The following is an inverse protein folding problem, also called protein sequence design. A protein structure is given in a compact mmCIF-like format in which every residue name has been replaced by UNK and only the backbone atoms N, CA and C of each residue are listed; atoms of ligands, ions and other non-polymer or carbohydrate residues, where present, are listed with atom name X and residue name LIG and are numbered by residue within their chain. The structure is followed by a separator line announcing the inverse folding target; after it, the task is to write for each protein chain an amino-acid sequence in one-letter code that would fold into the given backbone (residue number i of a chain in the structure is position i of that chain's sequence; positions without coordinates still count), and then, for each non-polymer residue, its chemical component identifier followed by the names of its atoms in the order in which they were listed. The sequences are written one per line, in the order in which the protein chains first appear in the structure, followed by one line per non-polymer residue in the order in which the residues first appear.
data_IF_873272982620
#
_entry.id   IF_873272982620
#
_cell.length_a   1.000
_cell.length_b   1.000
_cell.length_c   1.000
_cell.angle_alpha   90.00
_cell.angle_beta   90.00
_cell.angle_gamma   90.00
#
_symmetry.space_group_name_H-M   'P 1'
#
loop_
_entity.id
_entity.type
_entity.pdbx_description
1 polymer ?
#
# COMPACT_ATOMS: atom_id res chain seq x y z
N UNK A 1 2.15 -3.25 -32.67
CA UNK A 1 1.27 -4.49 -31.58
C UNK A 1 2.61 -5.15 -30.53
N UNK A 2 2.99 -5.88 -31.48
CA UNK A 2 3.72 -7.15 -31.73
C UNK A 2 4.87 -6.62 -30.26
N UNK A 3 5.71 -5.12 -31.00
CA UNK A 3 6.97 -4.76 -30.68
C UNK A 3 6.06 -4.08 -28.73
N UNK A 4 5.30 -3.73 -28.84
CA UNK A 4 4.69 -3.75 -27.38
C UNK A 4 4.28 -5.00 -26.54
N UNK A 5 4.25 -5.51 -27.14
CA UNK A 5 3.78 -7.15 -26.11
C UNK A 5 5.37 -7.65 -25.54
N UNK A 6 5.98 -7.53 -26.70
CA UNK A 6 7.32 -7.63 -26.74
C UNK A 6 7.83 -7.09 -25.25
N UNK A 7 8.14 -5.59 -25.26
CA UNK A 7 8.49 -5.05 -24.28
C UNK A 7 7.40 -5.04 -22.38
N UNK A 8 6.25 -5.21 -23.02
CA UNK A 8 5.70 -5.84 -21.43
C UNK A 8 6.25 -6.88 -21.23
N UNK A 9 6.31 -7.85 -21.94
CA UNK A 9 6.92 -9.35 -21.31
C UNK A 9 8.70 -9.11 -20.79
N UNK A 10 9.26 -8.50 -21.80
CA UNK A 10 10.34 -7.99 -21.18
C UNK A 10 10.75 -7.11 -20.31
N UNK A 11 9.87 -6.18 -19.39
CA UNK A 11 9.51 -5.23 -18.36
C UNK A 11 9.67 -6.49 -17.46
N UNK A 12 8.49 -7.56 -17.69
CA UNK A 12 8.35 -8.46 -16.34
C UNK A 12 9.12 -9.28 -16.20
N UNK A 13 9.77 -10.07 -16.86
CA UNK A 13 11.60 -10.77 -17.11
C UNK A 13 12.55 -10.08 -16.20
N UNK A 14 12.41 -8.48 -16.47
CA UNK A 14 13.58 -7.67 -16.00
C UNK A 14 12.88 -7.94 -14.33
N UNK A 15 11.98 -7.45 -14.05
CA UNK A 15 11.01 -6.84 -12.34
C UNK A 15 11.45 -8.47 -12.09
N UNK A 16 11.25 -9.83 -12.77
CA UNK A 16 11.24 -11.36 -11.73
C UNK A 16 12.93 -11.42 -11.71
N UNK A 17 13.51 -11.25 -12.75
CA UNK A 17 15.29 -10.81 -12.06
C UNK A 17 15.80 -10.21 -11.12
N UNK A 18 15.51 -9.20 -10.99
CA UNK A 18 15.41 -8.00 -10.32
C UNK A 18 15.13 -8.46 -8.43
N UNK A 19 14.08 -8.77 -8.61
CA UNK A 19 13.46 -9.74 -7.42
C UNK A 19 13.89 -11.31 -7.23
N UNK A 20 14.39 -12.06 -7.86
CA UNK A 20 15.09 -13.31 -7.63
C UNK A 20 16.76 -13.09 -6.74
N UNK A 21 17.11 -12.30 -7.60
CA UNK A 21 18.29 -11.08 -7.06
C UNK A 21 18.68 -10.97 -5.59
N UNK A 22 17.55 -10.82 -5.05
CA UNK A 22 17.84 -10.10 -3.78
C UNK A 22 17.15 -11.08 -2.85
N UNK A 23 16.55 -12.23 -3.14
CA UNK A 23 16.42 -13.41 -2.66
C UNK A 23 17.64 -14.47 -2.46
N UNK A 24 18.36 -14.40 -3.52
CA UNK A 24 19.52 -15.07 -3.36
C UNK A 24 21.00 -14.13 -3.16
N UNK A 25 20.75 -12.83 -3.14
CA UNK A 25 21.33 -12.00 -2.03
C UNK A 25 21.53 -12.58 -0.34
N UNK A 26 20.22 -12.57 -0.32
CA UNK A 26 19.53 -13.01 1.30
C UNK A 26 20.18 -14.71 2.05
N UNK A 27 19.97 -15.15 0.75
CA UNK A 27 20.44 -16.54 0.98
C UNK A 27 22.00 -16.58 1.56
N UNK A 28 22.85 -16.07 0.42
CA UNK A 28 24.18 -16.18 0.48
C UNK A 28 24.24 -15.16 1.61
N UNK A 29 24.25 -14.03 2.41
CA UNK A 29 24.20 -13.29 3.33
C UNK A 29 23.99 -14.31 4.68
N UNK A 30 23.28 -14.74 4.75
CA UNK A 30 22.74 -16.08 5.83
C UNK A 30 23.93 -17.07 5.39
N UNK A 31 24.34 -17.38 4.38
CA UNK A 31 25.16 -18.79 4.24
C UNK A 31 25.79 -18.50 4.61
N UNK A 32 27.25 -16.85 4.41
CA UNK A 32 28.08 -16.53 4.87
C UNK A 32 28.40 -16.27 6.12
N UNK A 33 27.36 -15.62 7.03
CA UNK A 33 27.36 -14.72 7.96
C UNK A 33 26.87 -15.98 9.34
N UNK A 34 26.32 -17.52 8.88
CA UNK A 34 25.14 -18.35 9.27
C UNK A 34 24.45 -17.19 10.62
N UNK A 35 24.09 -16.71 10.24
CA UNK A 35 23.14 -15.84 10.99
C UNK A 35 22.43 -14.94 10.08
N UNK A 36 20.79 -15.48 9.83
CA UNK A 36 20.22 -15.61 8.68
C UNK A 36 19.06 -13.96 9.88
N UNK A 37 18.95 -14.60 11.30
CA UNK A 37 18.83 -13.42 12.03
C UNK A 37 19.08 -12.19 12.02
N UNK A 38 20.40 -12.05 12.05
CA UNK A 38 20.73 -10.59 11.76
C UNK A 38 20.72 -10.14 10.66
N UNK A 39 20.29 -10.58 9.62
CA UNK A 39 19.80 -10.00 8.23
C UNK A 39 18.26 -9.43 8.38
N UNK A 40 17.42 -10.74 9.21
CA UNK A 40 16.40 -10.23 9.20
C UNK A 40 15.45 -9.01 10.61
N UNK A 41 16.58 -8.53 11.22
CA UNK A 41 16.18 -7.72 11.83
C UNK A 41 16.86 -6.33 11.45
N UNK A 42 18.10 -6.66 10.56
CA UNK A 42 18.36 -5.35 9.47
C UNK A 42 17.28 -5.37 8.75
N UNK A 43 16.55 -6.14 8.02
CA UNK A 43 15.60 -5.67 7.07
C UNK A 43 14.42 -5.15 7.87
N UNK A 44 14.00 -5.11 8.70
CA UNK A 44 13.18 -5.23 9.97
C UNK A 44 13.40 -3.38 9.96
N UNK A 45 14.74 -3.15 10.85
CA UNK A 45 15.56 -1.97 11.03
C UNK A 45 15.52 -1.33 10.13
N UNK A 46 15.59 -1.22 8.34
CA UNK A 46 15.33 -0.78 7.40
C UNK A 46 14.34 -0.26 7.46
N UNK A 47 12.84 -1.29 7.60
CA UNK A 47 11.94 -1.30 6.97
C UNK A 47 11.14 -0.18 7.56
N UNK A 48 11.60 -0.08 9.27
CA UNK A 48 11.14 0.74 9.94
C UNK A 48 11.60 2.50 10.09
N UNK A 49 13.20 2.18 9.87
CA UNK A 49 14.03 3.18 10.52
C UNK A 49 14.00 4.12 9.63
N UNK A 50 13.56 3.84 8.14
CA UNK A 50 13.35 4.89 6.76
C UNK A 50 12.23 5.37 6.81
N UNK A 51 11.23 4.95 7.85
CA UNK A 51 9.84 5.83 8.50
C UNK A 51 9.96 6.41 9.36
N UNK A 52 10.77 6.52 10.67
CA UNK A 52 10.63 6.71 11.78
C UNK A 52 12.14 7.70 11.99
N UNK A 53 11.65 9.12 12.39
CA UNK A 53 12.76 10.16 11.87
C UNK A 53 13.64 9.97 13.55
N UNK A 54 14.90 9.82 13.38
CA UNK A 54 15.36 9.58 14.74
C UNK A 54 15.62 10.81 15.30
N UNK A 55 14.88 10.99 16.62
CA UNK A 55 15.15 12.41 17.12
C UNK A 55 16.27 12.31 18.28
N UNK A 56 17.44 12.55 17.20
CA UNK A 56 18.79 13.01 18.15
C UNK A 56 18.57 14.60 17.75
N UNK A 57 19.19 15.28 19.02
CA UNK A 57 19.84 16.77 19.19
C UNK A 57 19.24 17.78 18.43
N UNK A 58 17.82 17.77 18.47
CA UNK A 58 16.84 18.97 17.99
C UNK A 58 16.86 19.88 16.21
N UNK A 59 18.05 18.76 15.74
CA UNK A 59 18.38 19.33 14.21
C UNK A 59 17.91 17.69 13.22
N UNK A 60 15.93 18.70 12.90
CA UNK A 60 15.48 17.73 11.92
C UNK A 60 16.15 17.58 10.85
N UNK A 61 17.06 16.64 10.70
CA UNK A 61 17.50 16.04 9.36
C UNK A 61 16.13 15.21 8.88
N UNK A 62 16.35 15.85 7.55
CA UNK A 62 15.27 15.55 6.78
C UNK A 62 15.47 13.70 5.87
N UNK A 63 15.06 12.89 6.71
CA UNK A 63 15.93 11.06 5.89
C UNK A 63 15.33 11.38 4.57
N UNK A 64 16.55 11.60 3.81
CA UNK A 64 16.17 11.47 2.23
C UNK A 64 15.49 10.19 1.38
N UNK A 65 14.67 10.30 0.76
CA UNK A 65 13.65 9.73 0.43
C UNK A 65 14.53 7.97 0.27
N UNK A 66 13.65 6.76 1.22
CA UNK A 66 13.79 5.25 1.21
C UNK A 66 13.95 5.06 -0.04
N UNK A 67 13.18 5.32 -1.21
CA UNK A 67 13.35 5.03 -2.75
C UNK A 67 14.63 5.29 -3.07
N UNK A 68 15.67 6.05 -2.35
CA UNK A 68 16.55 6.64 -3.19
C UNK A 68 17.78 5.60 -2.34
N UNK A 69 17.99 4.43 -1.66
CA UNK A 69 18.65 3.35 -1.03
C UNK A 69 18.26 2.28 -1.75
N UNK A 70 17.42 1.97 -2.60
CA UNK A 70 17.29 0.70 -3.66
C UNK A 70 17.10 -0.52 -2.62
N UNK A 71 16.76 -0.03 -1.25
CA UNK A 71 16.95 -1.56 -0.99
C UNK A 71 15.21 -2.27 -0.36
N UNK A 72 14.31 -1.20 -0.43
CA UNK A 72 13.15 -1.94 -0.25
C UNK A 72 12.03 -0.61 -0.64
N UNK A 73 10.56 -1.15 -1.43
CA UNK A 73 9.66 -0.73 -1.38
C UNK A 73 9.44 0.70 -0.43
N UNK A 74 9.36 1.60 -0.68
CA UNK A 74 9.20 2.90 0.78
C UNK A 74 7.96 2.41 1.51
N UNK A 75 7.07 2.09 0.54
CA UNK A 75 5.55 1.79 0.97
C UNK A 75 5.31 0.66 2.39
N UNK A 76 5.61 -0.07 1.54
CA UNK A 76 5.90 -1.69 2.53
C UNK A 76 6.92 -1.26 3.84
N UNK A 77 7.75 -0.70 4.20
CA UNK A 77 8.12 -0.16 4.80
C UNK A 77 7.21 0.66 5.80
N UNK A 78 6.59 1.49 5.07
CA UNK A 78 5.84 2.54 6.10
C UNK A 78 4.83 1.76 6.82
N UNK A 79 4.53 1.09 5.85
CA UNK A 79 2.86 0.32 6.84
C UNK A 79 3.53 -0.66 8.24
N UNK A 80 5.18 -1.48 7.95
CA UNK A 80 5.23 -1.61 8.80
C UNK A 80 5.94 -0.94 10.00
N UNK A 81 6.60 -0.02 10.01
CA UNK A 81 7.02 1.23 11.05
C UNK A 81 5.70 1.71 11.50
N UNK A 82 5.00 1.79 11.02
CA UNK A 82 3.24 2.46 11.87
C UNK A 82 2.83 1.26 12.82
N UNK A 83 3.25 0.17 12.67
CA UNK A 83 2.75 -0.83 13.09
C UNK A 83 3.44 -1.26 15.13
N UNK A 84 4.60 -1.00 14.98
CA UNK A 84 5.76 -1.63 15.31
C UNK A 84 5.58 -0.98 16.59
N UNK A 85 5.73 0.59 16.35
CA UNK A 85 6.18 1.40 17.15
C UNK A 85 5.51 1.58 18.57
N UNK A 86 5.29 0.88 19.59
CA UNK A 86 5.03 1.07 21.17
C UNK A 86 6.14 1.10 22.06
N UNK A 87 6.37 2.32 23.13
CA UNK A 87 7.25 2.49 23.86
C UNK A 87 8.30 2.44 23.42
N UNK A 88 8.69 2.50 22.21
CA UNK A 88 10.35 2.70 21.86
C UNK A 88 11.05 0.86 21.59
N UNK A 89 10.22 0.05 21.83
CA UNK A 89 10.53 -1.60 21.38
C UNK A 89 9.47 -1.95 20.36
N UNK A 90 10.21 -2.82 19.41
CA UNK A 90 9.66 -3.30 18.24
C UNK A 90 8.85 -4.34 18.49
N UNK A 91 7.75 -4.06 18.48
CA UNK A 91 6.52 -5.39 19.04
C UNK A 91 6.52 -6.90 17.73
N UNK A 92 7.31 -7.95 17.68
CA UNK A 92 7.52 -8.98 16.93
C UNK A 92 5.86 -8.86 16.68
N UNK A 93 4.86 -9.42 17.48
CA UNK A 93 3.85 -9.60 17.29
C UNK A 93 2.74 -8.60 16.49
N UNK A 94 3.25 -7.35 16.30
CA UNK A 94 2.81 -6.20 16.10
C UNK A 94 3.44 -6.04 14.05
N UNK A 95 3.82 -6.18 13.81
CA UNK A 95 5.35 -6.84 12.70
C UNK A 95 4.42 -8.05 11.90
N UNK A 96 4.35 -9.15 12.79
CA UNK A 96 3.55 -10.54 12.14
C UNK A 96 1.69 -10.04 11.93
N UNK A 97 1.12 -9.37 12.73
CA UNK A 97 -0.22 -8.54 12.09
C UNK A 97 -0.13 -8.01 11.16
N UNK A 98 0.83 -7.37 10.83
CA UNK A 98 1.02 -6.22 9.32
C UNK A 98 1.38 -7.07 8.29
N UNK A 99 1.90 -8.13 8.76
CA UNK A 99 2.33 -8.62 7.45
C UNK A 99 1.39 -9.46 6.86
N UNK A 100 0.45 -9.95 7.66
CA UNK A 100 -0.54 -10.74 6.64
C UNK A 100 -1.26 -10.20 5.71
N UNK A 101 -1.41 -9.13 5.57
CA UNK A 101 -1.86 -8.70 4.32
C UNK A 101 -1.12 -9.23 3.32
N UNK A 102 0.40 -8.89 3.43
CA UNK A 102 1.28 -8.73 2.39
C UNK A 102 1.56 -10.09 2.05
N UNK A 103 1.17 -11.74 2.86
CA UNK A 103 1.30 -12.62 3.10
C UNK A 103 0.38 -13.32 1.80
N UNK A 104 -1.24 -12.70 2.13
CA UNK A 104 -2.37 -13.58 1.63
C UNK A 104 -2.96 -13.13 0.85
N UNK A 105 -3.39 -11.47 1.22
CA UNK A 105 -4.02 -10.91 -0.11
C UNK A 105 -3.42 -11.05 -1.51
N UNK A 106 -3.95 -11.84 -2.47
CA UNK A 106 -3.91 -11.49 -3.78
C UNK A 106 -3.08 -10.31 -4.35
N UNK A 107 -3.64 -9.19 -4.29
CA UNK A 107 -3.47 -7.77 -4.24
C UNK A 107 -1.84 -7.63 -4.09
N UNK A 108 -1.35 -8.04 -3.24
CA UNK A 108 -0.30 -7.83 -2.63
C UNK A 108 1.08 -8.55 -3.76
N UNK A 109 0.68 -9.54 -4.52
CA UNK A 109 0.93 -10.48 -5.18
C UNK A 109 1.35 -9.27 -6.32
N UNK A 110 0.20 -9.09 -7.30
CA UNK A 110 -0.31 -8.05 -8.30
C UNK A 110 0.69 -7.05 -8.17
N UNK A 111 0.70 -6.23 -6.56
CA UNK A 111 1.58 -4.94 -6.75
C UNK A 111 3.17 -5.50 -7.09
N UNK A 112 3.74 -6.61 -6.30
CA UNK A 112 4.91 -7.14 -6.29
C UNK A 112 5.26 -7.27 -7.95
N UNK A 113 4.80 -8.03 -8.54
CA UNK A 113 4.70 -8.38 -9.94
C UNK A 113 4.74 -6.59 -10.81
N UNK A 114 4.87 -6.06 -10.06
CA UNK A 114 4.81 -4.27 -10.89
C UNK A 114 6.42 -3.54 -9.96
N UNK A 115 6.83 -4.29 -9.03
CA UNK A 115 7.85 -4.10 -8.21
C UNK A 115 9.08 -4.29 -8.57
N UNK A 116 10.45 -3.62 -8.41
CA UNK A 116 11.62 -3.83 -8.41
C UNK A 116 12.78 -4.79 -7.16
N UNK A 117 11.52 -4.54 -6.27
CA UNK A 117 12.23 -5.40 -4.57
C UNK A 117 10.98 -6.56 -4.61
N UNK A 118 10.80 -7.47 -4.21
CA UNK A 118 9.83 -8.32 -2.98
C UNK A 118 9.96 -8.00 -1.92
N UNK A 119 8.26 -8.01 -1.96
CA UNK A 119 7.82 -7.67 -0.79
C UNK A 119 8.64 -8.18 0.46
N UNK A 120 8.80 -7.17 1.89
CA UNK A 120 10.07 -7.38 2.68
C UNK A 120 9.19 -8.81 3.58
N UNK A 121 8.08 -8.72 3.61
CA UNK A 121 6.79 -9.87 4.84
C UNK A 121 7.50 -11.59 3.89
N UNK A 122 7.84 -11.30 2.88
CA UNK A 122 8.03 -12.63 1.90
C UNK A 122 9.74 -12.91 1.68
N UNK A 123 10.08 -12.00 1.93
CA UNK A 123 12.07 -11.85 2.31
C UNK A 123 11.93 -12.76 3.71
N UNK A 124 11.32 -11.65 5.03
CA UNK A 124 11.59 -12.32 5.99
C UNK A 124 10.89 -13.74 6.20
N UNK A 125 9.78 -13.72 5.66
CA UNK A 125 9.41 -15.68 5.25
C UNK A 125 10.52 -16.52 4.91
N UNK A 126 11.11 -15.92 4.10
CA UNK A 126 12.10 -16.65 3.77
C UNK A 126 13.57 -17.05 4.59
N UNK A 127 13.87 -16.31 4.83
CA UNK A 127 15.15 -16.01 5.87
C UNK A 127 14.87 -16.71 6.88
N UNK A 128 13.03 -16.52 7.64
CA UNK A 128 13.05 -17.59 8.79
C UNK A 128 13.39 -18.72 8.70
N UNK A 129 13.04 -19.13 7.51
CA UNK A 129 12.90 -20.66 6.64
C UNK A 129 14.62 -21.20 7.07
N UNK A 130 15.20 -20.02 6.58
CA UNK A 130 16.65 -20.37 6.90
C UNK A 130 17.41 -20.45 8.28
N UNK A 131 16.74 -19.67 8.87
CA UNK A 131 16.72 -19.92 10.34
C UNK A 131 16.65 -21.15 10.64
N UNK A 132 15.31 -22.08 10.38
CA UNK A 132 15.25 -23.20 10.66
C UNK A 132 16.01 -24.34 10.41
N UNK A 133 16.95 -24.09 9.31
CA UNK A 133 17.82 -24.66 8.68
C UNK A 133 18.94 -24.85 9.55
N UNK A 134 19.30 -23.65 10.00
CA UNK A 134 20.36 -23.67 11.04
C UNK A 134 20.28 -24.00 12.38
N UNK A 135 18.92 -24.44 12.83
CA UNK A 135 18.34 -24.86 13.89
C UNK A 135 18.75 -23.56 14.45
N UNK A 136 18.31 -22.26 14.32
CA UNK A 136 18.27 -20.99 14.80
C UNK A 136 16.78 -20.81 15.50
N UNK A 137 16.15 -20.46 16.06
CA UNK A 137 14.98 -19.41 16.49
C UNK A 137 14.85 -18.37 15.55
N UNK A 138 13.83 -18.71 14.85
CA UNK A 138 13.49 -16.99 13.48
C UNK A 138 13.15 -16.04 14.51
N UNK A 139 13.82 -15.01 14.08
CA UNK A 139 13.83 -13.22 13.85
C UNK A 139 12.19 -13.42 14.52
N UNK A 140 11.05 -13.64 13.39
CA UNK A 140 9.66 -13.39 13.25
C UNK A 140 9.29 -14.92 12.97
N UNK A 141 8.53 -15.87 13.59
CA UNK A 141 8.32 -16.84 13.32
C UNK A 141 6.69 -16.87 12.32
N UNK A 142 6.87 -17.34 11.39
CA UNK A 142 5.51 -16.89 10.03
C UNK A 142 4.90 -18.37 10.50
N UNK A 143 4.66 -18.87 11.50
CA UNK A 143 3.59 -19.84 12.08
C UNK A 143 2.09 -19.66 11.53
N UNK A 144 2.20 -19.02 10.72
CA UNK A 144 0.60 -18.52 10.22
C UNK A 144 -0.52 -19.63 9.49
N UNK A 145 -1.15 -19.95 10.13
CA UNK A 145 -2.26 -20.57 9.06
C UNK A 145 -2.98 -20.10 8.65
N UNK A 146 -2.90 -19.79 6.79
CA UNK A 146 -3.91 -19.08 6.15
C UNK A 146 -5.56 -19.18 6.59
N UNK A 147 -6.44 -18.39 7.25
CA UNK A 147 -7.69 -18.83 7.60
C UNK A 147 -8.44 -18.96 6.79
N UNK A 148 -8.44 -18.59 5.61
CA UNK A 148 -9.37 -18.86 4.12
C UNK A 148 -8.62 -18.29 3.19
N UNK A 149 -9.49 -19.05 1.87
CA UNK A 149 -8.92 -18.35 0.62
C UNK A 149 -9.26 -16.95 0.51
N UNK A 150 -8.97 -16.06 0.17
CA UNK A 150 -8.95 -14.36 -0.40
C UNK A 150 -8.77 -13.96 -1.95
N UNK A 151 -9.05 -15.75 -2.93
CA UNK A 151 -8.93 -15.70 -4.07
C UNK A 151 -10.48 -15.08 -4.89
N UNK A 152 -11.45 -15.40 -4.17
CA UNK A 152 -13.07 -15.09 -4.16
C UNK A 152 -13.29 -13.50 -4.65
N UNK A 153 -12.88 -12.99 -2.94
CA UNK A 153 -12.99 -11.80 -2.75
C UNK A 153 -12.01 -11.13 -3.82
N UNK A 154 -11.06 -11.18 -4.30
CA UNK A 154 -10.20 -10.64 -5.41
C UNK A 154 -10.61 -10.80 -6.51
N UNK A 155 -11.11 -11.84 -6.82
CA UNK A 155 -11.80 -11.89 -8.14
C UNK A 155 -12.99 -10.94 -8.51
N UNK A 156 -13.19 -10.80 -7.42
CA UNK A 156 -14.82 -9.74 -7.41
C UNK A 156 -13.81 -8.47 -7.61
N UNK A 157 -13.29 -8.32 -7.05
CA UNK A 157 -12.66 -6.61 -6.57
C UNK A 157 -12.20 -6.57 -8.46
N UNK A 158 -11.50 -7.63 -8.80
CA UNK A 158 -10.73 -7.42 -10.03
C UNK A 158 -11.72 -6.98 -10.94
N UNK A 159 -12.97 -7.98 -11.15
CA UNK A 159 -13.85 -7.25 -12.10
C UNK A 159 -14.94 -5.89 -11.95
N UNK A 160 -14.70 -5.33 -10.54
CA UNK A 160 -15.28 -4.70 -10.67
C UNK A 160 -14.25 -3.18 -11.02
N UNK A 161 -12.86 -3.55 -10.90
CA UNK A 161 -11.83 -2.68 -11.07
C UNK A 161 -11.83 -2.22 -12.41
N UNK A 162 -11.97 -3.35 -13.14
CA UNK A 162 -12.18 -3.17 -14.99
C UNK A 162 -13.68 -3.65 -15.59
N UNK A 163 -14.21 -3.07 -14.30
CA UNK A 163 -16.12 -3.06 -15.25
C UNK A 163 -16.34 -1.73 -16.38
N UNK A 164 -16.07 -0.56 -15.77
CA UNK A 164 -15.93 0.53 -16.33
C UNK A 164 -14.94 0.49 -17.75
N UNK A 165 -13.71 0.04 -18.41
CA UNK A 165 -13.04 -0.26 -19.03
C UNK A 165 -13.56 -1.17 -19.59
N UNK A 166 -14.06 -2.83 -19.37
CA UNK A 166 -14.47 -3.50 -19.85
C UNK A 166 -15.92 -3.20 -20.93
N UNK A 167 -17.31 -2.64 -19.79
CA UNK A 167 -18.34 -1.88 -20.56
C UNK A 167 -18.44 -1.44 -21.98
N UNK A 168 -16.96 -0.08 -21.96
CA UNK A 168 -16.72 0.96 -22.37
C UNK A 168 -16.41 0.13 -24.07
N UNK A 169 -15.49 -0.82 -23.75
CA UNK A 169 -15.03 -1.69 -25.08
C UNK A 169 -15.89 -2.40 -25.57
N UNK A 170 -16.84 -3.22 -24.70
CA UNK A 170 -18.09 -3.83 -25.53
C UNK A 170 -18.80 -2.56 -26.11
N UNK A 171 -19.34 -1.76 -25.72
CA UNK A 171 -20.33 -0.95 -25.99
C UNK A 171 -19.64 0.05 -27.24
N UNK A 172 -18.00 0.01 -27.66
CA UNK A 172 -17.63 0.49 -28.83
C UNK A 172 -17.70 -0.77 -29.88
N UNK A 173 -17.42 -1.88 -29.17
CA UNK A 173 -17.31 -3.14 -30.51
C UNK A 173 -19.02 -3.04 -30.82
N UNK A 174 -20.16 -2.89 -29.58
CA UNK A 174 -21.38 -2.96 -30.28
C UNK A 174 -21.87 -1.90 -31.03
N UNK A 175 -21.38 -0.49 -31.02
CA UNK A 175 -21.53 0.34 -31.80
C UNK A 175 -21.00 0.67 -33.25
N UNK A 176 -20.08 0.09 -33.40
CA UNK A 176 -19.50 -0.17 -34.82
C UNK A 176 -20.01 -1.02 -35.65
N UNK A 177 -20.56 -2.61 -34.71
CA UNK A 177 -21.08 -3.75 -35.56
C UNK A 177 -22.41 -3.29 -35.83
N UNK A 178 -23.20 -1.96 -35.15
CA UNK A 178 -24.36 -2.26 -35.46
C UNK A 178 -24.94 -0.66 -36.39
N UNK A 179 -23.82 -0.04 -36.41
CA UNK A 179 -24.07 1.52 -36.89
C UNK A 179 -22.68 1.64 -38.09
N UNK A 180 -23.34 0.98 -38.84
CA UNK A 180 -22.41 0.83 -40.42
C UNK A 180 -22.35 2.39 -40.54
N UNK A 181 -23.22 3.30 -40.75
CA UNK A 181 -23.32 4.70 -41.02
C UNK A 181 -22.82 5.59 -40.25
N UNK A 182 -22.20 5.23 -38.90
CA UNK A 182 -21.20 5.88 -38.15
C UNK A 182 -21.91 7.36 -37.60
N UNK A 183 -22.91 7.01 -37.63
CA UNK A 183 -24.20 8.39 -37.07
C UNK A 183 -23.72 8.60 -35.83
N UNK A 184 -23.25 9.69 -34.47
CA UNK A 184 -22.41 9.56 -33.64
C UNK A 184 -23.43 9.89 -32.58
N UNK A 185 -24.67 10.24 -32.98
CA UNK A 185 -25.82 10.70 -32.27
C UNK A 185 -25.72 9.40 -31.30
N UNK A 186 -25.78 8.05 -31.64
CA UNK A 186 -25.69 6.98 -30.99
C UNK A 186 -24.43 7.02 -29.85
N UNK A 187 -23.47 7.61 -30.13
CA UNK A 187 -22.39 7.61 -29.17
C UNK A 187 -22.20 7.85 -27.71
N UNK A 188 -23.08 8.82 -27.36
CA UNK A 188 -23.91 9.04 -26.08
C UNK A 188 -24.33 8.12 -25.40
N UNK A 189 -24.82 7.26 -26.01
CA UNK A 189 -25.44 5.42 -25.28
C UNK A 189 -24.04 4.81 -25.11
N UNK A 190 -23.08 4.90 -25.73
CA UNK A 190 -21.91 4.00 -25.37
C UNK A 190 -21.30 4.46 -24.27
N UNK A 191 -20.96 5.94 -24.07
CA UNK A 191 -20.68 6.33 -22.80
C UNK A 191 -21.49 6.44 -21.15
N UNK A 192 -22.67 5.89 -21.49
CA UNK A 192 -23.47 5.87 -20.42
C UNK A 192 -23.14 4.87 -19.81
N UNK A 193 -22.92 3.77 -20.29
CA UNK A 193 -22.83 2.50 -19.81
C UNK A 193 -21.92 2.25 -19.01
N UNK A 194 -20.68 2.49 -19.46
CA UNK A 194 -19.14 3.16 -18.41
C UNK A 194 -19.62 4.00 -17.45
N UNK A 195 -20.23 4.67 -17.33
CA UNK A 195 -20.50 5.85 -16.60
C UNK A 195 -21.14 5.53 -15.58
N UNK A 196 -22.37 4.89 -15.62
CA UNK A 196 -22.92 4.06 -14.56
C UNK A 196 -22.09 2.96 -13.73
N UNK A 197 -21.32 2.18 -14.53
CA UNK A 197 -20.42 0.96 -14.29
C UNK A 197 -19.40 2.06 -13.29
N UNK A 198 -18.85 2.96 -13.75
CA UNK A 198 -17.72 3.73 -12.78
C UNK A 198 -18.60 4.46 -11.17
N UNK A 199 -19.84 4.99 -11.66
CA UNK A 199 -20.69 5.20 -10.51
C UNK A 199 -20.95 3.96 -9.81
N UNK A 200 -21.26 2.93 -9.98
CA UNK A 200 -21.36 1.68 -9.09
C UNK A 200 -19.98 1.52 -8.37
N UNK A 201 -18.84 1.51 -9.16
CA UNK A 201 -17.48 1.17 -8.87
C UNK A 201 -17.09 2.03 -7.76
N UNK A 202 -17.85 3.21 -7.72
CA UNK A 202 -17.52 4.69 -6.80
C UNK A 202 -18.24 3.90 -4.98
N UNK A 203 -19.44 3.75 -5.54
CA UNK A 203 -20.38 3.14 -4.16
C UNK A 203 -19.61 2.41 -3.92
N UNK A 204 -19.29 1.32 -4.57
CA UNK A 204 -18.79 -0.12 -3.95
C UNK A 204 -17.12 0.26 -3.47
N UNK A 205 -16.05 1.12 -3.53
CA UNK A 205 -15.16 1.63 -2.93
C UNK A 205 -15.42 2.19 -1.78
N UNK A 206 -16.79 3.03 -1.94
CA UNK A 206 -16.85 3.92 -0.68
C UNK A 206 -18.73 3.45 -0.33
N UNK A 207 -18.27 2.43 0.44
CA UNK A 207 -19.86 1.78 1.49
C UNK A 207 -20.53 2.84 2.31
N UNK A 208 -21.53 3.43 2.15
CA UNK A 208 -22.31 4.19 2.66
C UNK A 208 -22.56 3.38 4.15
N UNK A 209 -21.92 2.76 5.08
CA UNK A 209 -21.76 2.36 6.40
C UNK A 209 -21.33 2.88 7.35
N UNK A 210 -21.91 2.77 8.81
CA UNK A 210 -21.51 3.88 9.98
C UNK A 210 -20.16 3.88 10.18
N UNK A 211 -19.17 4.83 10.12
CA UNK A 211 -18.26 5.01 10.45
C UNK A 211 -17.40 4.40 12.33
N UNK A 212 -16.77 2.91 12.10
CA UNK A 212 -16.54 2.39 13.78
C UNK A 212 -15.15 2.60 13.97
N UNK A 213 -15.16 3.33 14.90
CA UNK A 213 -13.86 3.46 15.81
C UNK A 213 -12.62 2.55 15.86
N UNK A 214 -11.43 2.87 15.17
CA UNK A 214 -10.51 1.81 14.72
C UNK A 214 -9.14 2.58 15.34
N UNK A 215 -8.20 1.85 15.79
CA UNK A 215 -6.86 2.22 16.03
C UNK A 215 -6.22 1.56 14.97
N UNK A 216 -4.93 2.22 14.74
CA UNK A 216 -4.15 2.59 13.49
C UNK A 216 -3.33 0.70 13.24
N UNK A 217 -3.53 0.20 14.53
CA UNK A 217 -3.00 -1.67 14.67
C UNK A 217 -3.94 -2.54 14.16
N UNK A 218 -5.19 -2.00 14.51
CA UNK A 218 -6.36 -2.94 13.85
C UNK A 218 -6.56 -2.90 12.42
N UNK A 219 -6.40 -1.70 11.85
CA UNK A 219 -6.77 -1.30 10.77
C UNK A 219 -5.63 -2.17 10.00
N UNK A 220 -4.08 -2.21 10.29
CA UNK A 220 -3.26 -2.68 9.81
C UNK A 220 -3.28 -4.32 9.74
N UNK A 221 -3.87 -5.05 10.72
CA UNK A 221 -4.59 -5.91 10.67
C UNK A 221 -5.23 -6.63 9.78
N UNK A 222 -6.13 -6.07 9.31
CA UNK A 222 -7.26 -6.39 8.39
C UNK A 222 -6.62 -6.94 6.81
N UNK A 223 -6.94 -8.01 6.86
CA UNK A 223 -6.39 -8.75 5.67
C UNK A 223 -7.39 -8.24 4.25
N UNK A 224 -8.39 -8.39 4.38
CA UNK A 224 -9.63 -8.07 3.80
C UNK A 224 -9.96 -6.63 3.19
N UNK A 225 -9.09 -5.93 2.65
CA UNK A 225 -8.89 -4.60 2.55
C UNK A 225 -8.22 -4.55 1.60
N UNK A 226 -8.70 -3.72 0.40
CA UNK A 226 -8.18 -3.28 -1.12
C UNK A 226 -8.40 -1.92 -1.26
N UNK A 227 -7.87 -1.49 -2.40
CA UNK A 227 -8.43 -0.24 -3.01
C UNK A 227 -10.02 -0.26 -3.47
N UNK A 228 -10.39 -1.31 -3.48
CA UNK A 228 -11.60 -1.94 -4.21
C UNK A 228 -12.72 -1.94 -2.73
N UNK A 229 -12.17 -2.73 -2.04
CA UNK A 229 -12.69 -3.23 -0.58
C UNK A 229 -12.35 -1.98 0.63
N UNK A 230 -13.20 -0.96 0.68
CA UNK A 230 -12.34 -0.09 1.82
C UNK A 230 -13.08 -0.31 3.04
N UNK A 231 -12.89 0.24 4.34
CA UNK A 231 -13.31 -0.07 6.03
C UNK A 231 -13.81 1.32 5.89
N UNK A 232 -14.76 2.15 6.64
CA UNK A 232 -15.02 2.73 6.87
C UNK A 232 -14.76 3.16 8.63
N UNK A 233 -14.06 3.90 9.09
CA UNK A 233 -13.29 4.27 9.82
C UNK A 233 -13.40 5.29 10.12
N UNK A 234 -13.25 5.28 12.07
CA UNK A 234 -12.80 6.94 12.23
C UNK A 234 -11.60 6.36 13.27
N UNK A 235 -10.89 7.27 13.49
CA UNK A 235 -9.15 7.00 13.99
C UNK A 235 -9.13 8.80 14.25
N UNK A 236 -8.93 8.09 16.17
CA UNK A 236 -8.72 9.59 17.08
C UNK A 236 -6.93 9.34 17.10
N UNK A 237 -6.68 10.29 16.53
CA UNK A 237 -4.70 10.63 17.09
C UNK A 237 -4.44 11.77 16.87
N UNK A 238 -3.24 12.47 17.29
CA UNK A 238 -2.43 13.64 17.23
C UNK A 238 -1.89 13.80 15.93
N UNK A 239 -2.22 14.80 14.80
CA UNK A 239 -1.30 15.39 13.63
C UNK A 239 0.52 15.59 14.10
N UNK A 240 1.13 14.72 13.39
CA UNK A 240 2.37 14.77 13.97
C UNK A 240 3.46 15.28 12.80
N UNK A 241 2.57 15.35 11.48
CA UNK A 241 3.42 16.49 10.01
C UNK A 241 2.62 16.10 8.99
N UNK A 242 3.38 16.44 7.99
CA UNK A 242 2.51 16.21 6.58
C UNK A 242 3.15 14.18 6.15
N UNK A 243 2.52 13.98 5.19
CA UNK A 243 2.68 12.72 4.65
C UNK A 243 4.17 12.53 3.77
N UNK A 244 4.42 13.93 2.95
CA UNK A 244 5.75 13.92 2.20
C UNK A 244 6.18 15.42 3.35
N UNK A 245 7.82 15.17 3.74
CA UNK A 245 8.56 15.79 4.81
C UNK A 245 9.01 16.65 3.81
N UNK A 246 9.04 18.26 4.18
CA UNK A 246 10.01 18.67 3.22
C UNK A 246 8.57 19.43 1.97
N UNK A 247 7.98 18.82 1.73
CA UNK A 247 7.19 19.23 0.43
C UNK A 247 6.22 20.15 1.10
N UNK A 248 5.90 21.42 0.88
CA UNK A 248 5.12 22.33 1.64
C UNK A 248 3.52 22.33 0.99
N UNK A 249 3.36 21.71 -0.26
CA UNK A 249 2.71 21.76 -0.92
C UNK A 249 1.55 20.66 -1.28
N UNK A 250 2.20 19.61 0.40
CA UNK A 250 1.21 18.17 0.49
C UNK A 250 0.54 18.69 1.47
N UNK A 251 -0.88 18.22 1.09
CA UNK A 251 -1.92 18.39 1.94
C UNK A 251 -2.38 17.09 2.65
N UNK A 252 -1.35 15.84 2.27
CA UNK A 252 -1.69 14.72 3.39
C UNK A 252 -1.29 14.78 5.17
N UNK A 253 -1.30 14.08 5.59
CA UNK A 253 -0.88 14.33 7.38
C UNK A 253 -0.97 13.06 7.50
N UNK A 254 -0.01 12.94 8.40
CA UNK A 254 0.79 11.94 9.22
C UNK A 254 -0.13 12.22 10.97
N UNK A 255 -0.83 11.28 10.61
CA UNK A 255 -1.69 10.98 12.21
C UNK A 255 -1.26 9.98 12.85
N UNK A 256 -0.66 9.78 14.50
CA UNK A 256 -0.25 9.67 15.77
C UNK A 256 -1.30 9.08 16.50
N UNK A 257 -1.86 7.59 16.58
CA UNK A 257 -2.59 7.16 17.83
C UNK A 257 -1.60 6.54 18.98
N UNK A 258 -2.27 5.58 20.35
CA UNK A 258 -1.30 4.88 20.93
C UNK A 258 -1.04 3.61 20.25
N UNK A 259 -1.76 3.27 19.08
CA UNK A 259 -0.92 1.85 18.59
C UNK A 259 -0.27 2.10 17.60
N UNK A 260 -0.17 3.18 16.72
CA UNK A 260 1.10 3.30 15.87
C UNK A 260 0.34 4.81 14.78
N UNK A 261 1.20 4.56 13.72
CA UNK A 261 0.90 5.63 13.04
C UNK A 261 0.59 5.82 11.58
N UNK A 262 0.06 6.74 11.03
CA UNK A 262 -0.31 5.75 9.90
C UNK A 262 -0.66 7.40 8.45
N UNK A 263 -0.73 7.47 7.54
CA UNK A 263 -0.76 8.82 6.90
C UNK A 263 -2.26 8.91 6.73
N UNK A 264 -2.96 9.87 6.42
CA UNK A 264 -4.03 10.54 6.55
C UNK A 264 -4.14 11.51 4.72
N UNK A 265 -4.84 10.78 3.72
CA UNK A 265 -4.79 11.25 2.55
C UNK A 265 -6.07 12.31 2.65
N UNK A 266 -5.78 13.52 2.41
CA UNK A 266 -6.77 14.45 2.27
C UNK A 266 -7.01 15.22 1.03
N UNK A 267 -8.24 14.60 0.18
CA UNK A 267 -8.51 15.00 -0.70
C UNK A 267 -9.38 15.88 -1.01
N UNK A 268 -9.22 16.96 -1.52
CA UNK A 268 -10.58 17.66 -2.11
C UNK A 268 -10.82 17.84 -3.59
N UNK A 269 -12.21 18.12 -4.15
CA UNK A 269 -12.73 17.84 -5.25
C UNK A 269 -11.86 18.46 -6.36
N UNK A 270 -11.48 19.66 -5.52
CA UNK A 270 -10.23 20.69 -6.44
C UNK A 270 -8.69 20.76 -6.34
N UNK A 271 -8.19 20.34 -7.15
CA UNK A 271 -6.89 20.25 -6.60
C UNK A 271 -6.22 22.06 -6.52
N UNK A 272 -6.67 22.69 -6.74
CA UNK A 272 -6.21 24.21 -6.94
C UNK A 272 -6.31 24.45 -5.09
N UNK A 273 -7.88 23.83 -4.50
CA UNK A 273 -8.20 23.63 -2.95
C UNK A 273 -7.18 23.35 -2.20
N UNK A 274 -6.78 21.88 -2.45
CA UNK A 274 -5.93 20.93 -1.81
C UNK A 274 -4.52 21.87 -1.54
N UNK A 275 -4.17 22.53 -3.11
CA UNK A 275 -2.45 23.19 -2.35
C UNK A 275 -2.69 24.49 -1.68
N UNK A 276 -3.66 25.21 -1.80
CA UNK A 276 -4.28 26.46 -1.01
C UNK A 276 -4.85 25.61 0.60
N UNK A 277 -4.84 24.95 0.92
CA UNK A 277 -5.38 24.02 2.53
C UNK A 277 -3.85 23.36 2.89
N UNK A 278 -3.21 23.03 1.90
CA UNK A 278 -2.01 22.78 2.48
C UNK A 278 -0.76 23.90 2.81
N UNK A 279 -0.93 25.43 2.17
CA UNK A 279 -0.29 26.51 2.30
C UNK A 279 -0.73 26.61 3.44
N UNK A 280 -2.15 26.81 3.91
CA UNK A 280 -2.49 28.22 4.95
C UNK A 280 -3.45 27.33 5.85
N UNK A 281 -3.67 26.20 6.24
CA UNK A 281 -4.52 25.52 7.24
C UNK A 281 -4.03 24.35 7.27
N UNK A 282 -3.10 23.62 6.70
CA UNK A 282 -2.65 22.32 6.89
C UNK A 282 -1.43 22.74 7.94
N UNK A 283 -0.77 23.22 8.37
CA UNK A 283 -0.05 23.85 9.94
C UNK A 283 -0.82 24.52 11.00
N UNK A 284 -2.24 24.31 10.97
CA UNK A 284 -2.74 25.20 12.10
C UNK A 284 -3.53 23.38 13.03
N UNK A 285 -3.22 21.87 12.12
CA UNK A 285 -3.41 20.94 12.72
C UNK A 285 -2.27 20.48 13.35
N UNK A 286 -1.44 20.71 13.28
CA UNK A 286 0.02 20.22 13.87
C UNK A 286 -0.02 20.38 15.47
N UNK A 287 0.73 18.95 15.95
CA UNK A 287 0.35 18.89 17.43
C UNK A 287 -0.82 18.68 18.01
N UNK A 288 -2.09 18.79 17.05
CA UNK A 288 -3.48 19.01 17.91
C UNK A 288 -4.05 17.31 17.53
N UNK A 289 -4.96 17.26 18.30
CA UNK A 289 -5.74 15.98 18.53
C UNK A 289 -6.94 16.05 17.66
N UNK A 290 -7.02 15.13 16.51
CA UNK A 290 -8.14 15.15 15.86
C UNK A 290 -8.31 13.97 15.92
N UNK A 291 -9.99 13.86 15.07
CA UNK A 291 -10.67 12.89 15.58
C UNK A 291 -10.92 12.67 13.33
N UNK A 292 -10.23 11.48 12.45
CA UNK A 292 -10.10 11.53 11.37
C UNK A 292 -11.32 10.73 10.98
N UNK A 293 -12.38 11.13 9.71
CA UNK A 293 -13.53 10.10 9.67
C UNK A 293 -13.30 9.98 8.23
N UNK A 294 -13.11 8.47 7.41
CA UNK A 294 -12.99 8.26 6.07
C UNK A 294 -13.15 6.85 6.13
N UNK A 295 -12.29 6.38 4.67
CA UNK A 295 -12.38 5.04 4.46
C UNK A 295 -10.42 4.87 4.40
N UNK A 296 -10.39 3.14 4.51
CA UNK A 296 -9.33 3.17 4.90
C UNK A 296 -9.00 1.66 3.80
N UNK A 297 -8.36 2.27 2.53
CA UNK A 297 -8.12 1.40 1.33
C UNK A 297 -6.73 0.94 1.64
N UNK A 298 -6.30 -0.48 1.74
CA UNK A 298 -4.99 -0.89 1.32
C UNK A 298 -4.70 -1.07 0.08
N UNK A 299 -3.31 -0.62 0.19
CA UNK A 299 -2.48 -1.05 -1.20
C UNK A 299 -1.04 -0.35 -0.98
N UNK A 300 -0.22 -1.85 -1.60
CA UNK A 300 0.95 -1.02 -1.76
C UNK A 300 1.07 -0.25 -3.04
N UNK A 301 1.48 0.97 -2.86
CA UNK A 301 1.66 1.60 -4.01
C UNK A 301 2.97 1.83 -4.88
N UNK A 302 2.96 0.99 -6.06
CA UNK A 302 3.86 1.95 -7.04
C UNK A 302 3.85 3.10 -7.35
N UNK A 303 4.67 3.67 -6.97
CA UNK A 303 5.54 5.18 -8.20
C UNK A 303 3.95 6.51 -7.07
N UNK A 304 3.69 6.22 -6.28
CA UNK A 304 2.70 8.21 -6.28
C UNK A 304 1.20 7.77 -5.82
N UNK A 305 0.70 8.33 -4.69
CA UNK A 305 -0.15 8.92 -4.20
C UNK A 305 -0.76 7.49 -3.91
N UNK A 306 0.10 7.23 -1.84
CA UNK A 306 -0.78 6.41 -1.11
C UNK A 306 -1.77 6.91 -0.31
N UNK A 307 -2.66 6.63 -1.21
CA UNK A 307 -4.40 7.34 -0.47
C UNK A 307 -4.07 6.23 1.29
N UNK A 308 -4.13 7.02 1.98
CA UNK A 308 -4.21 6.55 3.77
C UNK A 308 -5.79 6.77 3.43
N UNK A 309 -6.46 7.31 5.03
CA UNK A 309 -7.51 7.41 5.01
C UNK A 309 -8.08 8.69 4.06
N UNK A 310 -8.97 8.49 3.01
CA UNK A 310 -9.23 9.71 2.07
C UNK A 310 -11.12 9.93 2.50
#
# INVERSE_FOLDING_TARGET
LIAYILYIICQYIILWLSRTREYLADEFSAEVTKNPNALAAALVEIGFGLSTKRKDNGKSQSVSNPTTLGISDAHSSMAMAVSSYTDGEFSKQSIKNAMKWDLWNPWATVYELNSTHPLISKRLQAISRLSDTYGQEPYVSFDLVKPESYMDDFLKEVLISFMPGITFIIGLIIFFLTNPGKNFRFFGLVLLVPLAASLFKYGYCHPKKEFTAANVRGLLGEVKVSKISSIPCEVKGKIIGRGNPGCVFNEDFVIQDESGIMLLDYEQPLFLINKIFALFKSPEYFDKIVTARGYYPRAPVPGGNNRGLS
#
